data_IF_242019811366
#
_entry.id   IF_242019811366
#
_cell.length_a   1.000
_cell.length_b   1.000
_cell.length_c   1.000
_cell.angle_alpha   90.00
_cell.angle_beta   90.00
_cell.angle_gamma   90.00
#
_symmetry.space_group_name_H-M   'P 1'
#
loop_
_entity.id
_entity.type
_entity.pdbx_description
1 polymer ?
#
# COMPACT_ATOMS: atom_id res chain seq x y z
N UNK A 1 -0.04 31.97 -28.97
CA UNK A 1 1.12 31.60 -29.43
C UNK A 1 1.15 30.05 -28.96
N UNK A 2 1.72 29.70 -30.37
CA UNK A 2 1.56 28.01 -30.49
C UNK A 2 1.31 27.15 -29.09
N UNK A 3 0.05 26.36 -29.50
CA UNK A 3 -0.03 25.25 -29.10
C UNK A 3 1.23 23.82 -29.13
N UNK A 4 2.10 23.99 -29.84
CA UNK A 4 3.04 23.02 -30.34
C UNK A 4 3.96 22.26 -29.27
N UNK A 5 3.62 20.72 -28.97
CA UNK A 5 4.52 20.07 -27.70
C UNK A 5 4.47 20.08 -26.56
N UNK A 6 3.28 20.15 -25.87
CA UNK A 6 2.95 18.92 -24.70
C UNK A 6 2.92 17.44 -24.63
N UNK A 7 3.55 17.15 -26.33
CA UNK A 7 3.26 15.30 -25.62
C UNK A 7 4.73 15.01 -26.18
N UNK A 8 5.93 15.50 -25.75
CA UNK A 8 7.27 15.24 -25.73
C UNK A 8 8.02 15.16 -24.15
N UNK A 9 7.46 16.01 -23.47
CA UNK A 9 7.75 15.82 -21.98
C UNK A 9 6.85 15.83 -20.95
N UNK A 10 6.36 14.49 -20.88
CA UNK A 10 6.56 13.64 -19.31
C UNK A 10 5.64 12.43 -19.94
N UNK A 11 6.68 11.33 -20.08
CA UNK A 11 6.38 9.70 -19.40
C UNK A 11 6.02 9.77 -17.69
N UNK A 12 5.41 10.78 -17.46
CA UNK A 12 4.97 10.40 -15.88
C UNK A 12 3.92 9.74 -16.24
N UNK A 13 4.14 8.52 -15.75
CA UNK A 13 3.41 6.75 -16.02
C UNK A 13 2.24 7.22 -14.98
N UNK A 14 1.52 8.28 -15.22
CA UNK A 14 -0.35 8.36 -14.87
C UNK A 14 -1.18 7.60 -14.33
N UNK A 15 -0.64 5.78 -14.74
CA UNK A 15 -1.47 4.76 -14.56
C UNK A 15 -2.15 4.89 -12.63
N UNK A 16 -2.79 5.72 -13.00
CA UNK A 16 -4.20 5.52 -11.82
C UNK A 16 -4.82 4.25 -11.50
N UNK A 17 -3.64 3.36 -10.62
CA UNK A 17 -4.41 2.16 -10.17
C UNK A 17 -4.65 2.23 -9.01
N UNK A 18 -6.12 1.71 -8.97
CA UNK A 18 -6.53 1.02 -7.61
C UNK A 18 -5.47 0.17 -7.54
N UNK A 19 -4.73 0.34 -6.58
CA UNK A 19 -3.51 -0.79 -6.40
C UNK A 19 -4.23 -1.57 -5.06
N UNK A 20 -4.74 -2.96 -5.40
CA UNK A 20 -5.09 -4.14 -4.63
C UNK A 20 -3.59 -4.36 -3.95
N UNK A 21 -3.28 -4.56 -2.63
CA UNK A 21 -2.07 -5.21 -2.39
C UNK A 21 -3.02 -6.60 -1.64
N UNK A 22 -1.67 -7.75 -1.68
CA UNK A 22 -1.86 -8.67 -0.58
C UNK A 22 -0.45 -9.15 -0.52
N UNK A 23 0.08 -9.34 1.29
CA UNK A 23 0.89 -9.56 1.20
C UNK A 23 1.02 -11.26 1.33
N UNK A 24 2.06 -11.50 0.88
CA UNK A 24 2.26 -12.84 0.85
C UNK A 24 3.72 -13.71 1.34
N UNK A 25 3.63 -14.54 1.58
CA UNK A 25 4.95 -15.42 2.14
C UNK A 25 5.33 -16.82 1.04
N UNK A 26 5.60 -16.37 0.13
CA UNK A 26 5.87 -17.29 -1.16
C UNK A 26 7.31 -17.74 -1.20
N UNK A 27 7.86 -19.11 -1.24
CA UNK A 27 8.89 -19.73 -1.56
C UNK A 27 9.89 -19.60 -2.87
N UNK A 28 9.87 -17.97 -3.62
CA UNK A 28 10.87 -18.28 -4.75
C UNK A 28 11.58 -18.81 -5.37
N UNK A 29 12.29 -19.60 -4.55
CA UNK A 29 13.41 -20.77 -4.92
C UNK A 29 13.75 -21.70 -3.13
N UNK A 30 14.04 -22.53 -3.76
CA UNK A 30 15.18 -23.51 -2.72
C UNK A 30 16.11 -22.73 -1.93
N UNK A 31 15.52 -22.31 -0.63
CA UNK A 31 16.58 -21.88 0.17
C UNK A 31 16.30 -20.75 1.48
N UNK A 32 15.59 -19.92 0.57
CA UNK A 32 15.32 -18.35 1.15
C UNK A 32 13.91 -18.27 1.87
N UNK A 33 13.84 -17.88 2.84
CA UNK A 33 12.43 -17.42 3.69
C UNK A 33 12.32 -16.24 3.28
N UNK A 34 11.84 -15.49 2.33
CA UNK A 34 11.92 -14.14 1.70
C UNK A 34 10.53 -13.74 1.37
N UNK A 35 10.12 -13.09 2.68
CA UNK A 35 8.62 -12.36 2.40
C UNK A 35 8.45 -11.45 0.93
N UNK A 36 7.34 -11.71 0.49
CA UNK A 36 7.14 -11.49 -0.86
C UNK A 36 6.07 -10.36 -1.44
N UNK A 37 5.90 -9.33 -1.32
CA UNK A 37 4.51 -8.64 -1.36
C UNK A 37 4.46 -8.36 -3.12
N UNK A 38 2.55 -8.66 -2.79
CA UNK A 38 2.14 -9.21 -4.01
C UNK A 38 1.28 -7.54 -4.22
N UNK A 39 1.24 -7.22 -5.47
CA UNK A 39 0.88 -5.72 -5.93
C UNK A 39 -0.07 -6.39 -7.58
N UNK A 40 -1.35 -6.00 -7.09
CA UNK A 40 -2.35 -5.84 -8.85
C UNK A 40 -2.52 -4.24 -8.79
N UNK A 41 -1.99 -4.57 -9.89
CA UNK A 41 -1.84 -3.34 -10.88
C UNK A 41 -3.04 -3.15 -11.97
N UNK A 42 -4.28 -3.05 -12.08
CA UNK A 42 -5.43 -3.24 -13.53
C UNK A 42 -5.27 -4.25 -13.91
N UNK A 43 -4.25 -4.76 -15.05
CA UNK A 43 -4.51 -6.14 -15.57
C UNK A 43 -3.04 -7.04 -15.32
N UNK A 44 -2.32 -6.59 -13.98
CA UNK A 44 -0.83 -7.22 -13.84
C UNK A 44 -0.54 -7.67 -12.59
N UNK A 45 0.02 -8.39 -11.78
CA UNK A 45 0.56 -8.51 -10.56
C UNK A 45 1.77 -8.20 -10.89
N UNK A 46 2.52 -7.50 -9.71
CA UNK A 46 4.00 -7.94 -9.26
C UNK A 46 4.48 -8.33 -8.59
N UNK A 47 5.30 -9.04 -8.68
CA UNK A 47 5.88 -9.69 -7.25
C UNK A 47 7.39 -8.89 -7.19
N UNK A 48 6.93 -8.41 -5.49
CA UNK A 48 8.34 -7.92 -5.27
C UNK A 48 8.55 -8.56 -4.03
N UNK A 49 9.75 -8.27 -3.95
CA UNK A 49 10.85 -8.81 -2.77
C UNK A 49 10.80 -7.55 -1.66
N UNK A 50 10.82 -8.21 -0.69
CA UNK A 50 11.22 -6.67 0.53
C UNK A 50 12.94 -7.14 1.03
N UNK A 51 13.59 -6.55 0.82
CA UNK A 51 15.46 -6.49 0.29
C UNK A 51 15.62 -5.39 1.96
N UNK A 52 16.46 -5.42 2.54
CA UNK A 52 16.89 -4.65 3.42
C UNK A 52 17.26 -3.04 2.86
N UNK A 53 17.45 -2.99 1.60
CA UNK A 53 17.88 -1.39 0.77
C UNK A 53 16.07 -1.42 0.09
N UNK A 54 14.87 -1.80 0.67
CA UNK A 54 13.77 -1.54 0.01
C UNK A 54 13.05 -2.55 -0.73
N UNK A 55 12.23 -2.03 -1.97
CA UNK A 55 10.99 -2.85 -2.58
C UNK A 55 11.70 -3.37 -3.64
N UNK A 56 11.95 -4.79 -4.31
CA UNK A 56 12.86 -4.74 -5.53
C UNK A 56 11.24 -5.54 -6.25
N UNK A 57 11.08 -4.83 -7.82
CA UNK A 57 10.74 -5.84 -8.26
C UNK A 57 10.91 -6.86 -8.78
N UNK A 58 10.83 -8.26 -8.57
CA UNK A 58 10.96 -9.80 -9.69
C UNK A 58 10.32 -10.04 -10.71
N UNK A 59 9.15 -10.02 -10.67
CA UNK A 59 8.54 -10.01 -11.67
C UNK A 59 7.07 -9.63 -11.38
N UNK A 60 6.77 -9.46 -13.19
CA UNK A 60 5.31 -8.76 -13.36
C UNK A 60 4.27 -9.67 -14.57
N UNK A 61 3.51 -10.06 -14.19
CA UNK A 61 2.84 -11.39 -14.64
C UNK A 61 1.40 -10.81 -15.39
N UNK A 62 1.38 -10.56 -16.87
CA UNK A 62 -0.38 -10.37 -17.28
C UNK A 62 -1.76 -11.54 -17.10
N UNK A 63 -2.38 -10.46 -16.29
CA UNK A 63 -3.61 -11.13 -16.35
C UNK A 63 -4.63 -10.47 -17.28
N UNK A 64 -5.42 -11.77 -17.67
CA UNK A 64 -6.54 -11.62 -19.19
C UNK A 64 -7.74 -11.19 -18.48
N UNK A 65 -7.54 -10.06 -17.85
CA UNK A 65 -9.22 -9.22 -17.53
C UNK A 65 -8.97 -8.28 -16.36
N UNK A 66 -9.19 -7.07 -16.15
CA UNK A 66 -9.01 -6.22 -15.13
C UNK A 66 -9.28 -6.81 -13.82
N UNK A 67 -8.41 -6.71 -12.97
CA UNK A 67 -8.08 -7.58 -11.57
C UNK A 67 -8.88 -6.95 -10.55
N UNK A 68 -9.98 -7.09 -9.84
CA UNK A 68 -11.23 -6.59 -9.26
C UNK A 68 -10.66 -7.23 -7.55
N UNK A 69 -10.02 -8.10 -7.25
CA UNK A 69 -9.28 -8.39 -5.96
C UNK A 69 -8.19 -9.34 -6.25
N UNK A 70 -7.22 -9.60 -4.96
CA UNK A 70 -6.14 -10.52 -4.83
C UNK A 70 -6.18 -11.42 -3.63
N UNK A 71 -6.22 -12.51 -3.32
CA UNK A 71 -6.54 -12.89 -1.57
C UNK A 71 -5.19 -14.15 -1.52
N UNK A 72 -4.48 -14.22 -0.92
CA UNK A 72 -3.50 -15.19 -0.58
C UNK A 72 -4.03 -16.16 0.81
N UNK A 73 -3.68 -17.21 0.14
CA UNK A 73 -3.78 -18.22 1.60
C UNK A 73 -2.65 -19.65 0.91
N UNK A 74 -2.70 -20.31 2.25
CA UNK A 74 -1.88 -21.68 2.49
C UNK A 74 -2.48 -22.50 2.66
N UNK A 75 -2.98 -23.30 1.07
CA UNK A 75 -3.96 -24.88 1.23
C UNK A 75 -3.36 -25.75 2.46
N UNK A 76 -4.28 -26.50 2.62
CA UNK A 76 -3.69 -27.60 3.74
C UNK A 76 -3.33 -28.28 3.54
N UNK A 77 -1.97 -28.76 4.48
CA UNK A 77 -0.70 -29.51 3.93
C UNK A 77 0.23 -29.26 2.84
N UNK A 78 0.28 -28.17 2.34
CA UNK A 78 1.08 -27.38 1.32
C UNK A 78 2.15 -26.25 2.52
N UNK A 79 3.47 -26.14 1.97
CA UNK A 79 4.10 -25.07 2.62
C UNK A 79 4.11 -24.26 1.92
N UNK A 80 3.39 -23.81 0.65
CA UNK A 80 3.56 -22.33 -0.25
C UNK A 80 2.13 -22.21 -0.16
N UNK A 81 2.36 -20.43 -0.61
CA UNK A 81 1.19 -19.76 -0.57
C UNK A 81 0.45 -20.08 -1.54
N UNK A 82 -1.31 -20.21 -2.04
CA UNK A 82 -1.35 -19.74 -3.56
C UNK A 82 -2.17 -18.26 -3.12
N UNK A 83 -2.26 -17.93 -4.68
CA UNK A 83 -2.83 -16.38 -4.92
C UNK A 83 -4.42 -16.87 -5.34
N UNK A 84 -5.36 -16.44 -4.50
CA UNK A 84 -6.71 -16.13 -5.60
C UNK A 84 -6.82 -15.06 -6.21
N UNK A 85 -7.15 -15.27 -7.58
CA UNK A 85 -7.76 -13.90 -8.19
C UNK A 85 -9.17 -13.71 -8.86
N UNK A 86 -9.45 -11.82 -8.79
CA UNK A 86 -10.61 -12.12 -8.80
C UNK A 86 -10.60 -11.10 -10.29
N UNK A 87 -11.79 -11.48 -11.31
CA UNK A 87 -11.51 -10.46 -12.20
C UNK A 87 -12.84 -9.55 -12.19
N UNK A 88 -12.58 -8.54 -13.64
CA UNK A 88 -14.38 -7.66 -13.44
C UNK A 88 -15.10 -8.37 -13.93
N UNK A 89 -14.92 -9.34 -14.52
CA UNK A 89 -15.93 -10.29 -15.56
C UNK A 89 -16.22 -11.84 -14.79
N UNK A 90 -15.91 -11.71 -13.20
CA UNK A 90 -16.44 -12.60 -12.40
C UNK A 90 -15.59 -14.03 -12.94
N UNK A 91 -14.09 -13.91 -13.76
CA UNK A 91 -13.69 -14.79 -14.00
C UNK A 91 -13.22 -15.00 -12.15
N UNK A 92 -12.64 -16.64 -11.98
CA UNK A 92 -11.68 -16.39 -10.66
C UNK A 92 -10.77 -17.70 -11.10
N UNK A 93 -9.71 -17.07 -10.92
CA UNK A 93 -8.55 -18.07 -11.14
C UNK A 93 -7.94 -18.26 -9.62
N UNK A 94 -7.05 -19.65 -9.51
CA UNK A 94 -6.13 -19.50 -8.40
C UNK A 94 -5.15 -20.43 -8.72
N UNK A 95 -4.04 -19.05 -8.69
CA UNK A 95 -2.36 -19.71 -8.95
C UNK A 95 -1.44 -19.63 -8.04
N UNK A 96 -0.09 -20.73 -8.67
CA UNK A 96 0.74 -21.06 -7.60
C UNK A 96 2.26 -20.52 -7.84
N UNK A 97 2.94 -20.63 -7.33
CA UNK A 97 4.22 -20.58 -7.86
C UNK A 97 4.97 -21.99 -7.86
N UNK A 98 5.00 -21.99 -9.39
CA UNK A 98 6.30 -23.19 -9.22
C UNK A 98 7.67 -22.95 -9.39
N UNK A 99 8.36 -23.78 -8.27
CA UNK A 99 9.83 -23.46 -8.33
C UNK A 99 10.49 -24.14 -9.90
N UNK A 100 10.01 -25.20 -9.99
CA UNK A 100 10.99 -26.23 -10.96
C UNK A 100 10.79 -25.14 -11.93
N UNK A 101 9.94 -24.48 -12.41
CA UNK A 101 9.78 -23.56 -13.75
C UNK A 101 10.19 -22.18 -13.68
N UNK A 102 10.34 -22.23 -12.36
CA UNK A 102 9.69 -20.76 -12.01
C UNK A 102 9.67 -19.58 -12.27
N UNK A 103 7.98 -20.04 -12.33
CA UNK A 103 6.76 -19.44 -12.95
C UNK A 103 5.52 -19.22 -12.36
N UNK A 104 4.61 -18.86 -12.25
CA UNK A 104 3.17 -18.96 -12.21
C UNK A 104 2.40 -19.91 -12.54
N UNK A 105 2.18 -20.63 -12.27
CA UNK A 105 0.92 -21.65 -12.61
C UNK A 105 -0.27 -21.71 -12.36
N UNK A 106 -1.30 -21.97 -13.28
CA UNK A 106 -2.68 -22.11 -12.89
C UNK A 106 -3.02 -23.28 -12.39
N UNK A 107 -3.49 -23.20 -11.19
CA UNK A 107 -4.47 -24.52 -10.26
C UNK A 107 -5.85 -24.84 -10.44
N UNK A 108 -6.18 -23.61 -10.57
CA UNK A 108 -7.67 -23.76 -10.79
C UNK A 108 -8.33 -22.76 -11.65
N UNK A 109 -9.63 -22.88 -12.55
CA UNK A 109 -9.82 -21.47 -13.00
C UNK A 109 -11.09 -21.52 -13.45
N UNK A 110 -11.94 -20.62 -13.56
CA UNK A 110 -13.63 -20.82 -14.01
C UNK A 110 -14.40 -19.70 -13.88
N UNK A 111 -15.39 -19.60 -14.56
CA UNK A 111 -16.46 -18.08 -14.42
C UNK A 111 -17.33 -18.56 -12.96
N UNK A 112 -17.39 -17.70 -12.41
CA UNK A 112 -18.24 -17.57 -11.33
C UNK A 112 -19.62 -16.45 -11.19
N UNK A 113 -20.01 -16.36 -12.40
CA UNK A 113 -21.29 -15.44 -12.63
C UNK A 113 -22.50 -16.68 -12.36
N UNK A 114 -22.82 -15.70 -11.64
CA UNK A 114 -24.58 -16.55 -11.68
C UNK A 114 -25.74 -16.45 -12.36
N UNK A 115 -26.29 -17.27 -13.14
CA UNK A 115 -27.14 -16.91 -14.33
C UNK A 115 -28.05 -15.82 -13.73
N UNK A 116 -28.47 -15.59 -12.65
CA UNK A 116 -29.35 -14.78 -11.93
C UNK A 116 -29.13 -14.06 -10.80
N UNK A 117 -29.26 -12.55 -11.17
CA UNK A 117 -28.54 -12.02 -9.55
C UNK A 117 -28.32 -10.26 -9.61
N UNK A 118 -28.79 -9.74 -8.94
CA UNK A 118 -28.64 -7.90 -8.83
C UNK A 118 -27.11 -8.20 -8.30
N UNK A 119 -26.48 -7.24 -8.82
CA UNK A 119 -25.16 -7.23 -8.46
C UNK A 119 -25.07 -6.42 -7.21
N UNK A 120 -24.06 -6.71 -6.84
CA UNK A 120 -23.66 -5.83 -5.51
C UNK A 120 -23.43 -4.32 -5.61
N UNK A 121 -24.19 -3.40 -4.85
CA UNK A 121 -23.24 -1.60 -5.16
C UNK A 121 -22.04 -1.28 -4.42
N UNK A 122 -21.57 -2.50 -3.63
CA UNK A 122 -20.02 -2.23 -3.32
C UNK A 122 -19.39 -3.20 -3.87
N UNK A 123 -19.74 -3.55 -5.18
CA UNK A 123 -19.11 -4.05 -6.33
C UNK A 123 -18.13 -6.08 -5.47
N UNK A 124 -17.58 -6.71 -5.85
CA UNK A 124 -17.55 -7.98 -5.59
C UNK A 124 -16.72 -7.84 -4.71
N UNK A 125 -16.64 -9.28 -3.52
CA UNK A 125 -15.93 -9.36 -1.90
C UNK A 125 -15.85 -11.08 -2.26
N UNK A 126 -14.02 -11.25 -2.42
CA UNK A 126 -13.78 -12.46 -2.02
C UNK A 126 -13.10 -12.75 -1.04
N UNK A 127 -13.19 -13.66 -0.11
CA UNK A 127 -12.60 -14.08 0.81
C UNK A 127 -12.17 -15.67 0.89
N UNK A 128 -10.71 -15.97 1.08
CA UNK A 128 -10.56 -17.07 1.51
C UNK A 128 -9.90 -17.72 3.12
N UNK A 129 -10.30 -19.19 3.20
CA UNK A 129 -9.78 -19.57 4.90
C UNK A 129 -8.53 -20.08 4.86
N UNK A 130 -7.66 -20.70 5.82
CA UNK A 130 -6.54 -21.07 5.36
C UNK A 130 -7.03 -22.76 5.30
N UNK A 131 -8.33 -23.07 4.91
CA UNK A 131 -8.09 -24.53 4.08
C UNK A 131 -8.40 -24.12 3.14
N UNK A 132 -8.41 -23.30 2.53
CA UNK A 132 -8.98 -23.14 1.13
C UNK A 132 -10.25 -22.83 0.40
N UNK A 133 -11.18 -22.91 1.65
CA UNK A 133 -12.53 -22.44 1.40
C UNK A 133 -12.92 -21.22 0.50
N UNK A 134 -13.44 -21.19 -0.46
CA UNK A 134 -13.35 -19.20 -1.03
C UNK A 134 -15.24 -19.47 -1.00
N UNK A 135 -15.39 -18.02 -0.16
CA UNK A 135 -16.41 -16.69 0.02
C UNK A 135 -16.75 -15.86 -1.05
N UNK A 136 -17.70 -15.88 -1.58
CA UNK A 136 -17.56 -14.81 -2.64
C UNK A 136 -19.05 -14.36 -2.83
N UNK A 137 -19.00 -12.95 -2.79
CA UNK A 137 -20.28 -11.84 -2.29
C UNK A 137 -20.21 -11.45 -3.83
N UNK A 138 -20.71 -11.76 -4.73
CA UNK A 138 -20.96 -10.74 -6.09
C UNK A 138 -22.12 -10.12 -5.82
N UNK A 139 -23.14 -10.61 -5.62
CA UNK A 139 -24.88 -10.45 -5.60
C UNK A 139 -25.41 -9.97 -4.62
N UNK A 140 -26.38 -9.66 -4.39
CA UNK A 140 -27.34 -9.18 -2.98
C UNK A 140 -28.02 -9.76 -2.62
N UNK A 141 -27.82 -10.44 -1.60
CA UNK A 141 -28.12 -11.53 -0.33
C UNK A 141 -27.58 -13.18 -1.03
N UNK A 142 -27.00 -13.49 -1.70
CA UNK A 142 -26.31 -14.13 -1.75
C UNK A 142 -24.50 -14.58 -1.24
N UNK A 143 -24.63 -15.38 -0.88
CA UNK A 143 -22.86 -16.22 -0.66
C UNK A 143 -22.47 -17.25 -1.44
N UNK A 144 -21.88 -17.08 -2.23
CA UNK A 144 -21.57 -17.83 -3.16
C UNK A 144 -20.27 -19.14 -2.43
N UNK A 145 -20.68 -19.81 -1.93
CA UNK A 145 -19.31 -20.83 -1.31
C UNK A 145 -18.70 -21.30 -2.77
N UNK A 146 -17.61 -21.83 -2.36
CA UNK A 146 -16.33 -22.11 -3.53
C UNK A 146 -15.45 -22.96 -3.25
N UNK A 147 -15.44 -24.40 -3.12
CA UNK A 147 -14.10 -25.76 -3.43
C UNK A 147 -13.60 -26.17 -4.91
N UNK A 148 -12.42 -25.87 -4.31
CA UNK A 148 -11.60 -25.74 -5.71
C UNK A 148 -10.54 -27.34 -5.25
N UNK A 149 -10.17 -28.00 -6.10
CA UNK A 149 -9.22 -28.76 -6.07
C UNK A 149 -8.52 -28.76 -7.52
N UNK A 150 -7.27 -29.28 -7.35
CA UNK A 150 -6.26 -29.16 -8.73
C UNK A 150 -6.28 -29.62 -9.70
N UNK A 151 -6.55 -28.70 -10.86
CA UNK A 151 -6.87 -29.07 -12.47
C UNK A 151 -8.08 -29.61 -12.66
N UNK A 152 -9.19 -29.22 -11.47
CA UNK A 152 -10.81 -29.54 -11.60
C UNK A 152 -11.23 -28.12 -12.02
N UNK A 153 -12.37 -28.56 -12.37
CA UNK A 153 -13.11 -27.15 -12.23
C UNK A 153 -13.79 -27.00 -10.88
N UNK A 154 -14.04 -25.52 -10.57
CA UNK A 154 -14.70 -24.86 -9.51
C UNK A 154 -15.87 -25.35 -8.95
N UNK A 155 -15.79 -26.19 -7.87
CA UNK A 155 -17.28 -26.78 -7.53
C UNK A 155 -18.25 -25.47 -6.47
N UNK A 156 -19.37 -25.07 -6.74
CA UNK A 156 -20.11 -24.06 -5.37
C UNK A 156 -21.41 -24.35 -5.17
N UNK A 157 -21.55 -23.86 -4.36
CA UNK A 157 -23.17 -23.50 -3.73
C UNK A 157 -23.41 -22.13 -3.19
N UNK A 158 -24.71 -21.63 -3.75
CA UNK A 158 -24.73 -20.18 -3.05
C UNK A 158 -25.82 -20.44 -1.81
N UNK A 159 -25.32 -19.93 -0.53
CA UNK A 159 -25.87 -19.86 0.94
C UNK A 159 -26.42 -18.37 0.79
N UNK A 160 -27.92 -18.28 1.53
CA UNK A 160 -28.41 -17.29 1.68
C UNK A 160 -27.86 -16.18 2.64
N UNK A 161 -27.83 -14.60 2.21
CA UNK A 161 -27.62 -13.98 3.04
C UNK A 161 -28.72 -12.65 3.55
N UNK A 162 -28.91 -12.81 5.05
CA UNK A 162 -30.38 -11.90 5.35
C UNK A 162 -29.88 -9.93 5.00
N UNK A 163 -28.73 -9.36 5.06
CA UNK A 163 -28.17 -8.69 4.40
C UNK A 163 -28.09 -8.52 3.33
N UNK A 164 -28.47 -7.56 3.05
CA UNK A 164 -28.44 -7.25 1.13
C UNK A 164 -27.10 -6.19 1.14
N UNK A 165 -27.12 -5.13 1.67
CA UNK A 165 -25.69 -3.97 1.74
C UNK A 165 -24.67 -4.48 2.56
N UNK A 166 -23.90 -5.29 2.27
CA UNK A 166 -22.67 -5.77 2.50
C UNK A 166 -21.87 -5.06 2.14
N UNK A 167 -20.85 -4.10 2.83
CA UNK A 167 -19.76 -3.19 2.78
C UNK A 167 -18.36 -4.01 2.73
N UNK A 168 -18.28 -5.06 3.91
CA UNK A 168 -17.30 -6.02 3.74
C UNK A 168 -17.40 -7.39 4.32
N UNK A 169 -16.43 -8.14 4.29
CA UNK A 169 -16.70 -9.70 4.64
C UNK A 169 -15.59 -10.34 4.60
N UNK A 170 -14.80 -10.50 5.89
CA UNK A 170 -14.00 -11.82 5.41
C UNK A 170 -14.36 -13.17 6.62
N UNK A 171 -13.56 -14.32 6.58
CA UNK A 171 -13.05 -14.96 7.32
C UNK A 171 -12.54 -14.67 8.24
N UNK A 172 -12.91 -15.61 9.81
CA UNK A 172 -12.43 -15.27 11.35
C UNK A 172 -12.05 -16.35 11.40
N UNK A 173 -10.78 -17.04 12.09
CA UNK A 173 -10.34 -17.75 13.05
C UNK A 173 -11.16 -18.17 14.39
N UNK A 174 -11.73 -19.21 13.97
CA UNK A 174 -12.20 -20.38 15.25
C UNK A 174 -11.80 -20.97 16.02
N UNK A 175 -11.47 -21.32 17.33
CA UNK A 175 -10.42 -22.16 17.87
C UNK A 175 -12.00 -23.70 17.45
N UNK A 176 -11.71 -24.91 16.88
CA UNK A 176 -12.11 -25.90 16.44
C UNK A 176 -12.65 -26.20 14.74
N UNK A 177 -13.02 -26.79 14.57
CA UNK A 177 -13.97 -27.19 13.00
C UNK A 177 -14.70 -25.97 12.27
N UNK A 178 -15.74 -24.93 12.99
CA UNK A 178 -16.41 -24.12 13.18
C UNK A 178 -16.13 -23.40 12.32
N UNK A 179 -16.46 -23.22 10.81
CA UNK A 179 -16.36 -22.25 10.06
C UNK A 179 -17.11 -20.88 10.09
N UNK A 180 -15.94 -19.50 10.36
CA UNK A 180 -16.79 -18.35 10.96
C UNK A 180 -16.69 -16.89 10.36
N UNK A 181 -17.83 -16.43 9.65
CA UNK A 181 -17.70 -15.18 9.08
C UNK A 181 -17.55 -13.74 9.97
N UNK A 182 -16.98 -12.69 9.73
CA UNK A 182 -17.32 -11.75 10.20
C UNK A 182 -18.05 -10.57 8.69
N UNK A 183 -18.89 -9.55 9.16
CA UNK A 183 -19.11 -8.95 8.01
C UNK A 183 -19.91 -7.58 8.39
N UNK A 184 -19.33 -5.81 7.37
CA UNK A 184 -20.48 -4.95 7.67
C UNK A 184 -21.61 -5.12 6.71
N UNK A 185 -22.69 -4.91 6.98
CA UNK A 185 -24.08 -4.26 6.37
C UNK A 185 -23.98 -3.21 6.65
N UNK A 186 -24.76 -2.64 6.26
CA UNK A 186 -25.55 -1.13 5.85
C UNK A 186 -26.75 -0.92 5.85
N UNK A 187 -27.88 -0.50 7.20
CA UNK A 187 -29.22 0.08 6.60
C UNK A 187 -29.55 1.60 7.08
N UNK A 188 -30.73 1.53 7.06
CA UNK A 188 -30.94 2.96 7.55
C UNK A 188 -30.35 3.39 9.12
N UNK A 189 -29.97 2.67 9.71
CA UNK A 189 -29.42 3.20 10.81
C UNK A 189 -27.95 3.78 11.33
N UNK A 190 -27.43 2.90 10.11
CA UNK A 190 -26.01 2.95 9.85
C UNK A 190 -25.26 1.66 9.44
N UNK A 191 -24.20 1.25 10.07
CA UNK A 191 -23.37 0.82 9.71
C UNK A 191 -22.77 -0.52 11.04
N UNK A 192 -23.24 -1.79 10.73
CA UNK A 192 -23.06 -2.91 11.71
C UNK A 192 -22.61 -3.90 11.43
N UNK A 193 -21.16 -4.54 12.17
CA UNK A 193 -20.58 -5.58 11.95
C UNK A 193 -21.45 -6.61 13.05
N UNK A 194 -21.05 -8.23 12.11
CA UNK A 194 -22.25 -9.17 12.51
C UNK A 194 -21.56 -10.33 12.31
N UNK A 195 -21.44 -11.37 12.93
CA UNK A 195 -20.09 -12.69 12.74
C UNK A 195 -21.34 -13.83 12.24
N UNK A 196 -21.14 -14.93 11.74
CA UNK A 196 -21.73 -15.98 11.38
C UNK A 196 -21.08 -17.37 11.16
N UNK A 197 -21.47 -18.13 11.79
CA UNK A 197 -21.08 -19.64 11.21
C UNK A 197 -21.67 -20.28 9.90
N UNK A 198 -20.64 -20.75 9.05
CA UNK A 198 -21.11 -21.51 7.98
C UNK A 198 -21.28 -22.91 8.19
N UNK A 199 -22.06 -23.33 7.82
CA UNK A 199 -22.58 -25.44 7.86
C UNK A 199 -22.08 -25.28 6.36
N UNK A 200 -21.45 -26.12 6.26
CA UNK A 200 -21.40 -26.86 4.97
C UNK A 200 -22.06 -27.69 4.33
N UNK A 201 -22.63 -28.47 5.61
CA UNK A 201 -23.65 -29.71 5.31
C UNK A 201 -25.06 -29.33 5.29
N UNK A 202 -25.83 -28.64 5.68
CA UNK A 202 -26.60 -27.55 5.34
C UNK A 202 -26.84 -26.76 4.77
N UNK A 203 -25.78 -26.10 4.29
CA UNK A 203 -25.33 -24.72 3.41
C UNK A 203 -26.64 -23.66 3.87
N UNK A 204 -26.33 -23.40 5.31
CA UNK A 204 -26.56 -22.26 5.62
C UNK A 204 -25.64 -21.49 6.21
N UNK A 205 -26.12 -20.02 7.09
CA UNK A 205 -25.89 -19.03 7.84
C UNK A 205 -26.28 -19.08 9.03
N UNK A 206 -25.66 -19.02 10.29
CA UNK A 206 -26.15 -18.98 11.81
C UNK A 206 -25.54 -18.25 12.21
N UNK A 207 -26.36 -16.72 12.41
CA UNK A 207 -25.53 -15.42 13.62
C UNK A 207 -25.03 -16.07 14.75
N UNK A 208 -23.96 -15.41 15.08
CA UNK A 208 -23.21 -15.11 16.30
C UNK A 208 -23.05 -13.93 16.83
N UNK A 209 -23.36 -13.48 17.76
CA UNK A 209 -23.51 -11.97 18.33
C UNK A 209 -21.88 -11.80 19.22
N UNK A 210 -20.68 -11.18 19.01
CA UNK A 210 -19.86 -11.11 19.79
C UNK A 210 -19.89 -9.61 20.18
N UNK A 211 -19.39 -9.06 20.86
CA UNK A 211 -19.10 -7.67 21.28
C UNK A 211 -18.13 -7.08 20.50
N UNK A 212 -17.91 -5.84 19.96
CA UNK A 212 -17.05 -4.90 19.32
C UNK A 212 -16.44 -3.67 20.14
N UNK A 213 -15.28 -3.77 19.92
CA UNK A 213 -14.67 -2.34 20.35
C UNK A 213 -13.80 -1.70 19.60
N UNK A 214 -13.93 -0.21 20.14
CA UNK A 214 -13.04 0.97 19.23
C UNK A 214 -11.59 0.48 19.15
N UNK A 215 -10.34 0.44 18.36
CA UNK A 215 -9.61 0.55 19.07
C UNK A 215 -8.95 2.05 18.47
N UNK A 216 -9.29 3.06 17.91
CA UNK A 216 -8.82 4.37 17.10
C UNK A 216 -9.33 4.46 16.03
N UNK A 217 -8.65 5.31 15.39
CA UNK A 217 -8.83 6.27 14.54
C UNK A 217 -7.51 5.97 13.43
N UNK A 218 -7.47 5.73 12.28
CA UNK A 218 -6.34 5.44 11.27
C UNK A 218 -6.38 6.57 10.03
N UNK A 219 -5.69 6.15 8.80
CA UNK A 219 -5.90 6.79 7.48
C UNK A 219 -7.51 5.95 6.64
N UNK A 220 -8.24 6.89 5.96
CA UNK A 220 -9.33 6.03 5.67
C UNK A 220 -8.62 4.75 4.88
N UNK A 221 -8.86 3.12 5.59
CA UNK A 221 -8.64 2.65 4.82
C UNK A 221 -9.11 1.55 3.39
N UNK A 222 -8.68 1.46 2.69
CA UNK A 222 -8.89 0.41 1.59
C UNK A 222 -9.09 -0.75 1.87
N UNK A 223 -7.68 -0.86 2.80
CA UNK A 223 -7.13 -2.56 2.88
C UNK A 223 -6.48 -2.33 4.18
N UNK A 224 -6.49 -3.82 5.12
CA UNK A 224 -6.25 -3.51 5.88
C UNK A 224 -4.93 -5.28 6.16
N UNK A 225 -4.13 -5.60 6.41
CA UNK A 225 -2.83 -6.60 6.25
C UNK A 225 -2.00 -6.54 7.50
N UNK A 226 -2.49 -7.83 8.52
CA UNK A 226 -1.30 -7.82 9.60
C UNK A 226 -0.66 -8.39 9.32
N UNK A 227 0.76 -8.15 10.06
CA UNK A 227 1.92 -8.23 9.64
C UNK A 227 2.54 -9.79 10.53
N UNK A 228 2.65 -9.01 11.86
CA UNK A 228 3.18 -9.26 13.10
C UNK A 228 3.49 -8.58 13.99
N UNK A 229 3.39 -9.30 15.49
CA UNK A 229 3.25 -8.56 16.69
C UNK A 229 2.71 -7.28 16.54
N UNK A 230 1.80 -7.42 16.19
CA UNK A 230 0.65 -6.12 16.95
C UNK A 230 0.68 -4.94 15.55
N UNK A 231 1.62 -5.14 14.33
CA UNK A 231 2.11 -4.48 13.27
C UNK A 231 0.63 -4.67 12.19
N UNK A 232 0.35 -3.79 12.00
CA UNK A 232 -0.88 -3.82 10.97
C UNK A 232 -0.32 -2.70 9.63
N UNK A 233 -0.28 -3.24 8.59
CA UNK A 233 -0.53 -2.37 6.92
C UNK A 233 -2.15 -1.75 6.75
N UNK A 234 -2.17 -0.31 6.67
CA UNK A 234 -3.07 0.32 6.34
C UNK A 234 -3.12 0.74 5.06
N UNK A 235 -3.55 -0.13 4.11
CA UNK A 235 -3.58 0.78 2.24
C UNK A 235 -4.72 1.67 2.45
N UNK A 236 -4.54 2.84 2.02
CA UNK A 236 -5.86 3.76 1.71
C UNK A 236 -5.88 4.25 -0.04
N UNK A 237 -6.64 4.25 -0.38
CA UNK A 237 -7.29 5.09 -1.34
C UNK A 237 -7.00 6.32 -1.50
N UNK A 238 -7.27 7.04 -0.41
CA UNK A 238 -8.08 8.47 -0.43
C UNK A 238 -6.90 9.36 0.17
N UNK A 239 -5.84 8.55 0.83
CA UNK A 239 -5.00 8.55 1.72
C UNK A 239 -3.99 8.42 1.74
N UNK A 240 -2.54 8.50 2.20
CA UNK A 240 -1.29 8.04 2.69
C UNK A 240 -1.61 6.72 3.27
N UNK A 241 -0.94 5.61 2.54
CA UNK A 241 -1.62 4.06 3.65
C UNK A 241 -0.27 4.82 4.87
N UNK A 242 -0.48 3.51 5.78
CA UNK A 242 -0.23 3.76 6.87
C UNK A 242 0.44 2.03 7.18
N UNK A 243 1.60 2.25 8.26
CA UNK A 243 2.27 1.24 9.08
C UNK A 243 1.56 1.50 10.91
N UNK A 244 1.20 0.34 11.11
CA UNK A 244 0.63 0.84 12.39
C UNK A 244 1.04 -0.12 13.05
N UNK A 245 1.04 -0.25 14.55
CA UNK A 245 1.41 -0.99 15.75
C UNK A 245 -0.31 -0.72 16.53
N UNK A 246 -0.67 -1.88 16.79
CA UNK A 246 -1.71 -1.84 17.99
C UNK A 246 -0.83 -2.56 19.30
N UNK A 247 -1.67 -1.54 19.98
CA UNK A 247 -1.28 -1.27 21.57
C UNK A 247 -1.98 -2.42 22.48
N UNK A 248 -1.63 -3.17 24.14
CA UNK A 248 -2.38 -3.52 24.66
C UNK A 248 -3.19 -2.49 25.86
N UNK A 249 -2.28 -1.58 25.53
CA UNK A 249 -3.12 -0.18 27.03
C UNK A 249 -3.20 1.10 25.66
N UNK A 250 -4.47 1.52 26.13
CA UNK A 250 -4.83 2.70 25.50
C UNK A 250 -3.54 4.11 25.73
N UNK A 251 -3.41 4.67 24.81
CA UNK A 251 -2.51 6.23 24.89
C UNK A 251 -3.30 6.91 25.90
N UNK A 252 -2.14 7.59 26.42
CA UNK A 252 -2.81 8.28 27.65
C UNK A 252 -3.47 9.85 26.99
N UNK A 253 -3.17 10.16 25.79
CA UNK A 253 -4.41 11.17 25.56
C UNK A 253 -4.81 11.48 24.39
N UNK A 254 -5.01 9.81 23.95
CA UNK A 254 -6.13 10.06 22.58
C UNK A 254 -7.18 8.91 22.80
N UNK A 255 -6.81 8.37 23.96
CA UNK A 255 -7.81 6.69 24.18
C UNK A 255 -7.74 6.05 23.36
N UNK A 256 -6.64 5.75 22.69
CA UNK A 256 -6.33 4.59 21.19
C UNK A 256 -5.07 3.75 21.47
N UNK A 257 -6.00 2.88 20.78
CA UNK A 257 -5.03 1.61 20.61
C UNK A 257 -4.11 1.55 19.60
N UNK A 258 -4.12 2.79 18.70
CA UNK A 258 -2.97 2.79 17.37
C UNK A 258 -2.16 3.44 17.62
N UNK A 259 -0.72 3.18 17.15
CA UNK A 259 0.09 4.09 17.16
C UNK A 259 0.27 3.51 15.75
N UNK A 260 1.08 5.34 14.88
CA UNK A 260 1.48 5.35 13.46
C UNK A 260 3.03 5.14 13.46
N UNK A 261 3.66 3.80 12.53
CA UNK A 261 4.74 3.67 12.75
C UNK A 261 5.42 4.42 11.64
N UNK A 262 4.65 4.16 10.18
CA UNK A 262 5.09 5.00 9.50
C UNK A 262 4.27 5.38 8.09
N UNK A 263 4.56 6.16 7.35
CA UNK A 263 3.59 6.53 6.33
C UNK A 263 4.04 6.73 4.62
N UNK A 264 3.21 6.25 3.99
CA UNK A 264 3.86 5.95 2.70
C UNK A 264 2.84 6.87 1.52
N UNK A 265 3.41 8.02 1.05
CA UNK A 265 3.28 9.00 0.57
C UNK A 265 2.01 8.37 -0.93
N UNK A 266 0.33 8.97 -0.82
CA UNK A 266 -0.46 8.83 -1.87
C UNK A 266 -0.85 9.80 -2.52
N UNK A 267 -0.89 9.53 -4.10
CA UNK A 267 -1.23 11.27 -4.70
C UNK A 267 -2.61 11.03 -4.75
N UNK A 268 -3.12 9.55 -4.86
CA UNK A 268 -4.58 9.54 -5.46
C UNK A 268 -5.83 9.60 -4.82
N UNK A 269 -6.77 9.96 -5.26
CA UNK A 269 -7.03 10.32 -5.95
C UNK A 269 -6.82 11.35 -6.68
N UNK A 270 -6.12 11.97 -8.04
CA UNK A 270 -5.52 13.42 -8.24
C UNK A 270 -7.00 14.47 -9.06
N UNK A 271 -7.58 15.00 -8.41
CA UNK A 271 -8.76 15.81 -8.76
C UNK A 271 -8.42 16.81 -9.86
N UNK A 272 -7.39 17.36 -9.61
CA UNK A 272 -6.87 18.46 -10.45
C UNK A 272 -5.72 18.24 -10.47
N UNK A 273 -4.96 19.12 -11.66
CA UNK A 273 -3.42 19.80 -11.79
C UNK A 273 -3.12 20.97 -11.92
N UNK A 274 -1.89 21.53 -11.81
CA UNK A 274 -1.80 22.82 -12.03
C UNK A 274 0.26 22.25 -12.17
N UNK A 275 0.30 23.46 -13.54
CA UNK A 275 2.47 23.44 -13.78
C UNK A 275 2.10 24.64 -13.06
N UNK A 276 3.66 24.76 -12.32
CA UNK A 276 3.92 26.10 -12.09
C UNK A 276 5.44 25.93 -12.15
N UNK A 277 6.29 26.93 -12.66
CA UNK A 277 7.52 27.44 -12.89
C UNK A 277 8.38 28.05 -11.55
N UNK A 278 8.82 27.23 -10.96
CA UNK A 278 9.75 27.90 -9.49
C UNK A 278 10.78 27.58 -9.98
N UNK A 279 11.84 28.37 -9.20
CA UNK A 279 13.23 28.40 -9.73
C UNK A 279 14.12 27.59 -11.12
N UNK A 280 13.19 27.64 -12.27
CA UNK A 280 13.46 27.66 -13.64
C UNK A 280 13.35 26.07 -13.94
N UNK A 281 12.59 25.38 -12.89
CA UNK A 281 11.76 24.01 -12.78
C UNK A 281 10.46 23.86 -13.12
N UNK A 282 10.06 23.40 -13.86
CA UNK A 282 8.44 22.83 -13.93
C UNK A 282 7.98 21.84 -12.90
N UNK A 283 7.51 22.72 -11.59
CA UNK A 283 6.56 21.61 -10.42
C UNK A 283 5.48 21.60 -11.03
N UNK A 284 4.83 20.68 -10.21
CA UNK A 284 3.51 19.68 -10.61
C UNK A 284 2.67 19.78 -9.28
N UNK A 285 1.52 20.86 -9.53
CA UNK A 285 0.85 21.26 -7.74
C UNK A 285 -0.57 20.27 -8.40
N UNK A 286 -0.83 19.27 -7.42
CA UNK A 286 -1.76 18.51 -7.61
C UNK A 286 -2.95 18.43 -6.45
N UNK A 287 -4.59 18.69 -6.66
CA UNK A 287 -5.65 18.19 -5.45
C UNK A 287 -5.34 16.83 -5.45
N UNK A 288 -5.36 16.08 -4.76
CA UNK A 288 -5.07 15.01 -4.47
C UNK A 288 -5.79 14.40 -2.77
N UNK A 289 -6.23 13.24 -3.18
CA UNK A 289 -6.97 12.27 -1.83
C UNK A 289 -8.76 12.76 -1.66
N UNK A 290 -9.51 12.50 -0.77
CA UNK A 290 -10.91 12.91 -0.14
C UNK A 290 -10.80 13.12 0.87
N UNK A 291 -12.41 13.50 1.47
CA UNK A 291 -12.44 13.69 2.52
C UNK A 291 -11.56 14.01 3.44
N UNK A 292 -11.58 13.25 4.58
CA UNK A 292 -10.33 13.54 5.89
C UNK A 292 -8.82 13.48 5.35
N UNK A 293 -8.45 13.09 3.93
CA UNK A 293 -7.62 12.90 3.72
C UNK A 293 -6.98 13.98 2.52
N UNK A 294 -7.95 15.20 2.30
CA UNK A 294 -7.81 15.68 1.03
C UNK A 294 -6.24 16.93 1.14
N UNK A 295 -5.33 16.93 0.61
CA UNK A 295 -3.91 17.40 0.45
C UNK A 295 -3.56 18.14 -0.53
N UNK A 296 -2.73 18.84 -1.26
CA UNK A 296 -2.12 19.58 -2.18
C UNK A 296 -0.93 19.00 -2.24
N UNK A 297 -0.56 18.40 -3.28
CA UNK A 297 0.58 17.61 -3.42
C UNK A 297 1.86 18.54 -4.33
N UNK A 298 2.77 18.55 -3.97
CA UNK A 298 3.86 19.50 -5.07
C UNK A 298 4.79 18.21 -5.41
N UNK A 299 5.20 17.91 -6.77
CA UNK A 299 5.69 16.96 -7.62
C UNK A 299 6.53 17.90 -8.24
N UNK A 300 8.14 18.00 -8.08
CA UNK A 300 9.58 18.29 -8.67
C UNK A 300 10.13 17.25 -8.86
N UNK A 301 10.65 17.76 -9.88
CA UNK A 301 11.91 16.76 -10.68
C UNK A 301 13.38 17.44 -9.66
N UNK A 302 13.91 15.87 -8.67
CA UNK A 302 15.05 16.29 -9.12
C UNK A 302 14.67 16.23 -7.09
N UNK A 303 16.50 16.14 -6.22
CA UNK A 303 16.46 16.42 -4.73
C UNK A 303 16.03 17.88 -4.62
N UNK A 304 14.95 17.91 -3.27
CA UNK A 304 15.14 19.12 -2.25
C UNK A 304 16.29 19.61 -1.56
N UNK A 305 16.60 20.53 -1.75
CA UNK A 305 17.84 21.57 -0.95
C UNK A 305 16.38 22.12 -0.33
N UNK A 306 16.71 21.81 1.59
CA UNK A 306 16.25 22.38 2.39
C UNK A 306 17.28 23.95 2.96
N UNK A 307 16.48 25.57 2.19
CA UNK A 307 17.68 25.75 2.69
C UNK A 307 17.80 26.42 3.82
N UNK A 308 18.60 26.28 4.99
CA UNK A 308 18.66 26.69 6.21
C UNK A 308 19.41 27.97 5.92
N UNK A 309 20.42 27.95 5.22
CA UNK A 309 20.69 29.64 5.38
C UNK A 309 21.59 30.11 4.25
N UNK A 310 21.28 31.40 3.76
CA UNK A 310 21.07 32.27 2.76
C UNK A 310 21.90 33.93 3.25
N UNK A 311 23.27 33.71 2.68
CA UNK A 311 24.22 34.88 2.56
C UNK A 311 24.59 35.33 1.39
N UNK A 312 24.55 36.73 1.02
CA UNK A 312 24.54 37.12 -0.29
C UNK A 312 26.27 37.53 -0.78
N UNK A 313 27.14 36.46 -1.06
CA UNK A 313 28.46 36.61 -1.49
C UNK A 313 29.25 36.68 -2.65
N UNK A 314 29.08 37.60 -2.98
CA UNK A 314 29.14 37.81 -4.42
C UNK A 314 30.93 36.98 -5.00
N UNK A 315 30.61 36.58 -6.47
CA UNK A 315 32.09 36.01 -6.67
C UNK A 315 32.58 34.79 -6.31
N UNK A 316 31.95 33.97 -5.57
CA UNK A 316 32.44 32.59 -4.80
C UNK A 316 32.89 31.92 -6.11
N UNK A 317 34.28 31.45 -5.96
CA UNK A 317 35.07 30.73 -6.50
C UNK A 317 35.11 29.35 -5.86
N UNK A 318 35.09 29.05 -5.19
CA UNK A 318 34.59 27.58 -4.35
C UNK A 318 34.70 27.75 -2.93
N UNK A 319 33.98 26.81 -1.91
CA UNK A 319 33.45 26.98 -1.13
C UNK A 319 34.18 25.18 0.18
N UNK A 320 34.91 25.67 1.26
CA UNK A 320 35.49 24.45 1.49
C UNK A 320 35.06 24.18 3.04
N UNK A 321 34.82 23.56 3.43
CA UNK A 321 34.41 23.03 4.98
C UNK A 321 35.58 22.75 5.48
N UNK A 322 35.63 23.14 7.25
CA UNK A 322 36.84 23.15 7.43
C UNK A 322 36.36 22.27 9.35
N UNK A 323 37.50 21.52 9.93
CA UNK A 323 36.71 21.23 10.98
C UNK A 323 38.15 21.41 12.18
N UNK A 324 37.62 22.58 12.94
CA UNK A 324 39.10 22.83 14.20
C UNK A 324 38.17 22.74 15.71
N UNK A 325 39.20 21.76 16.39
CA UNK A 325 38.77 21.51 17.50
C UNK A 325 37.10 21.04 18.24
N UNK A 326 36.49 20.57 16.77
CA UNK A 326 35.18 20.10 17.00
C UNK A 326 34.95 19.10 16.50
N UNK A 327 33.94 18.20 16.92
CA UNK A 327 33.07 16.67 16.84
C UNK A 327 32.74 16.73 15.29
N UNK A 328 32.04 17.78 14.83
CA UNK A 328 31.76 18.27 13.56
C UNK A 328 32.41 19.51 12.93
N UNK A 329 31.90 20.08 11.31
CA UNK A 329 32.73 20.90 10.82
C UNK A 329 32.31 22.15 11.36
N UNK A 330 33.11 22.84 11.38
CA UNK A 330 32.50 24.32 12.07
C UNK A 330 33.19 25.32 11.51
N UNK A 331 33.71 25.74 10.39
CA UNK A 331 34.14 26.61 9.50
C UNK A 331 34.17 26.48 8.63
N UNK A 332 33.52 27.66 7.70
CA UNK A 332 33.26 27.08 6.04
C UNK A 332 34.16 28.51 4.96
N UNK A 333 35.29 28.21 4.77
CA UNK A 333 36.28 28.70 3.67
C UNK A 333 35.67 29.16 2.43
N UNK A 334 35.67 30.56 2.11
CA UNK A 334 34.84 31.26 0.93
C UNK A 334 35.81 31.52 0.21
N UNK A 335 36.66 30.73 -0.83
CA UNK A 335 37.52 31.73 -1.56
C UNK A 335 37.21 32.67 -2.74
N UNK A 336 37.32 33.84 -2.96
CA UNK A 336 36.83 35.15 -4.00
C UNK A 336 37.90 35.01 -4.86
N UNK A 337 37.69 36.08 -5.61
CA UNK A 337 38.90 36.32 -7.10
C UNK A 337 40.14 36.96 -6.48
N UNK A 338 39.33 37.87 -5.28
CA UNK A 338 40.73 38.83 -4.32
C UNK A 338 41.40 38.32 -3.50
N UNK A 339 39.95 37.79 -2.86
CA UNK A 339 40.78 37.18 -1.20
C UNK A 339 39.97 36.02 -1.06
N UNK A 340 39.74 35.57 0.52
CA UNK A 340 39.31 34.25 0.93
C UNK A 340 38.60 35.05 2.15
N UNK A 341 37.23 34.73 2.52
CA UNK A 341 36.52 35.05 4.05
C UNK A 341 36.88 32.92 4.47
N UNK A 342 37.09 33.49 5.65
CA UNK A 342 36.79 32.34 6.65
C UNK A 342 35.95 32.71 8.01
N UNK A 343 34.36 31.60 7.76
CA UNK A 343 33.75 31.95 8.77
C UNK A 343 33.16 30.79 9.84
N UNK A 344 33.39 31.07 10.26
CA UNK A 344 33.19 30.56 12.03
C UNK A 344 31.37 30.06 11.66
N UNK A 345 31.30 29.01 12.15
CA UNK A 345 29.85 28.33 12.26
C UNK A 345 29.86 28.29 14.25
N UNK A 346 28.95 29.20 14.53
CA UNK A 346 28.09 29.43 16.38
C UNK A 346 26.70 29.33 16.04
N UNK A 347 26.64 27.83 16.15
CA UNK A 347 24.75 27.40 16.34
C UNK A 347 24.42 28.10 14.82
N UNK A 348 23.36 28.74 14.84
CA UNK A 348 22.80 29.20 13.46
C UNK A 348 23.51 30.65 12.75
N UNK A 349 23.98 31.35 13.53
CA UNK A 349 25.10 32.43 12.87
C UNK A 349 26.56 31.61 12.49
N UNK A 350 26.58 32.84 11.47
CA UNK A 350 28.15 32.74 10.98
C UNK A 350 28.75 34.31 11.37
N UNK A 351 29.92 34.01 11.52
CA UNK A 351 31.02 35.06 11.85
C UNK A 351 31.66 35.15 10.98
N UNK A 352 32.47 35.91 10.18
CA UNK A 352 33.56 36.16 9.62
C UNK A 352 34.81 36.31 10.57
N UNK A 353 36.07 35.47 10.51
CA UNK A 353 37.07 35.36 11.21
C UNK A 353 38.23 34.87 10.59
N UNK A 354 39.38 35.07 11.01
CA UNK A 354 40.68 35.06 10.36
C UNK A 354 41.74 33.85 11.02
N UNK A 355 41.87 32.58 10.93
CA UNK A 355 42.56 31.96 11.43
C UNK A 355 44.20 31.52 11.12
N UNK A 356 44.82 32.45 12.20
CA UNK A 356 46.53 32.32 12.21
C UNK A 356 46.86 31.28 11.90
N UNK A 357 47.54 31.61 10.81
CA UNK A 357 48.77 30.23 10.08
C UNK A 357 48.02 29.97 8.30
N UNK A 358 47.10 30.20 8.03
CA UNK A 358 46.57 29.79 6.39
C UNK A 358 47.43 31.16 6.02
N UNK A 359 48.43 31.33 5.39
CA UNK A 359 49.33 31.55 4.57
C UNK A 359 48.49 31.83 3.14
N UNK A 360 47.52 32.46 2.52
CA UNK A 360 46.54 32.77 1.16
C UNK A 360 47.75 33.24 0.01
N UNK A 361 48.70 32.51 -0.95
CA UNK A 361 48.87 32.71 -1.92
C UNK A 361 48.34 32.71 -3.27
N UNK A 362 48.29 34.57 -3.65
CA UNK A 362 47.21 33.86 -5.48
C UNK A 362 48.89 33.50 -6.27
N UNK A 363 48.27 32.80 -6.65
CA UNK A 363 48.93 32.27 -7.96
C UNK A 363 48.01 32.55 -9.33
#
# INVERSE_FOLDING_TARGET
>A
MNTKDMSSYAKLDTRIVRVISAAARFRARIGDEDMNLILAKVNRLEIVKVASDGLKVVQEVPVFGRIETIKLFRPKGENRDSLLILTAKNHLAIVAWDVEKNELITRAAGSVCDRVGRPSDYGPIACVNKSGLIALRIYDGTLKIIQWEDNKDLKSFNVRFEDLAIVDLSFIESQGDSIRLAYISQDSNGRHLKTVELSLVDKELKTISKQIESLGETTIAECLVYLDNGVLFVGSRFGDSQLVRLTSQPHAESNSFVQILQTFTNLAPIRDIAVMECDGQNQIITCSGAFKEGSLRIIRNGIGIDEAASVDIPGVKGIFTLKIGSKLDNYLIISLSSETHILAMNGEELEDTQLLGLYMSYT
#
